data_IF_326489426868
#
_entry.id   IF_326489426868
#
_cell.length_a   1.000
_cell.length_b   1.000
_cell.length_c   1.000
_cell.angle_alpha   90.00
_cell.angle_beta   90.00
_cell.angle_gamma   90.00
#
_symmetry.space_group_name_H-M   'P 1'
#
loop_
_entity.id
_entity.type
_entity.pdbx_description
1 polymer ?
#
# COMPACT_ATOMS: atom_id res chain seq x y z
N UNK A 1 20.83 -2.32 4.48
CA UNK A 1 19.38 -1.79 4.07
C UNK A 1 18.94 -1.80 2.82
N UNK A 2 18.14 -2.05 1.98
CA UNK A 2 17.80 -2.33 0.80
C UNK A 2 17.81 -0.71 0.30
N UNK A 3 18.61 -1.04 -1.11
CA UNK A 3 18.66 0.58 -1.87
C UNK A 3 16.35 0.71 -1.97
N UNK A 4 16.60 2.33 -1.99
CA UNK A 4 15.20 2.70 -1.54
C UNK A 4 14.70 2.16 -3.36
N UNK A 5 13.34 1.93 -4.08
CA UNK A 5 12.87 1.77 -4.98
C UNK A 5 12.78 2.99 -5.80
N UNK A 6 12.87 3.41 -6.55
CA UNK A 6 12.48 4.94 -7.30
C UNK A 6 10.93 4.95 -7.90
N UNK A 7 10.44 3.60 -8.08
CA UNK A 7 9.01 3.45 -8.23
C UNK A 7 8.22 2.31 -8.00
N UNK A 8 6.77 2.72 -7.93
CA UNK A 8 6.29 1.33 -7.87
C UNK A 8 4.79 1.21 -8.62
N UNK A 9 4.64 -0.18 -9.63
CA UNK A 9 3.68 0.19 -10.75
C UNK A 9 3.08 -0.59 -10.33
N UNK A 10 1.75 -0.74 -10.18
CA UNK A 10 0.28 -1.69 -10.28
C UNK A 10 0.07 -1.50 -11.76
N UNK A 11 0.00 -2.94 -12.03
CA UNK A 11 -0.42 -3.46 -13.19
C UNK A 11 -1.49 -4.62 -13.20
N UNK A 12 -3.02 -4.29 -13.78
CA UNK A 12 -4.36 -5.33 -13.39
C UNK A 12 -3.73 -6.29 -15.28
N UNK A 13 -3.97 -7.24 -15.10
CA UNK A 13 -3.20 -8.46 -16.50
C UNK A 13 -4.12 -9.11 -16.46
N UNK A 14 -4.64 -9.88 -17.80
CA UNK A 14 -5.41 -11.01 -17.58
C UNK A 14 -4.93 -12.41 -17.07
N UNK A 15 -3.43 -12.35 -16.93
CA UNK A 15 -2.89 -13.49 -16.32
C UNK A 15 -1.46 -13.23 -15.42
N UNK A 16 -1.08 -13.76 -14.69
CA UNK A 16 0.20 -13.62 -14.11
C UNK A 16 1.06 -14.13 -14.82
N UNK A 17 0.91 -15.21 -15.55
CA UNK A 17 1.35 -16.38 -16.85
C UNK A 17 2.81 -15.38 -17.51
N UNK A 18 3.82 -15.47 -17.11
CA UNK A 18 4.90 -14.89 -18.20
C UNK A 18 4.80 -14.69 -19.75
N UNK A 19 3.99 -15.74 -20.14
CA UNK A 19 3.34 -15.49 -21.44
C UNK A 19 2.70 -14.48 -21.62
N UNK A 20 2.02 -13.88 -20.96
CA UNK A 20 1.05 -12.97 -21.20
C UNK A 20 1.47 -11.29 -20.30
N UNK A 21 2.48 -11.43 -19.24
CA UNK A 21 2.66 -10.63 -18.31
C UNK A 21 3.87 -10.00 -19.32
N UNK A 22 4.44 -10.75 -19.94
CA UNK A 22 6.10 -10.55 -20.85
C UNK A 22 6.11 -8.97 -21.60
N UNK A 23 5.17 -8.60 -22.01
CA UNK A 23 5.13 -7.40 -22.34
C UNK A 23 5.59 -6.27 -21.53
N UNK A 24 4.68 -6.25 -20.73
CA UNK A 24 4.85 -5.32 -19.28
C UNK A 24 5.73 -5.56 -18.74
N UNK A 25 6.58 -6.85 -18.26
CA UNK A 25 7.67 -6.91 -17.72
C UNK A 25 8.58 -6.58 -18.52
N UNK A 26 9.11 -6.17 -19.96
CA UNK A 26 9.99 -5.91 -20.68
C UNK A 26 10.14 -4.48 -20.91
N UNK A 27 8.44 -3.56 -20.97
CA UNK A 27 7.88 -2.28 -20.53
C UNK A 27 8.87 -1.51 -20.16
N UNK A 28 8.93 -2.23 -18.71
CA UNK A 28 8.76 -1.96 -17.29
C UNK A 28 10.54 -2.12 -17.13
N UNK A 29 11.07 -3.44 -17.11
CA UNK A 29 12.59 -3.52 -16.69
C UNK A 29 13.66 -2.70 -18.08
N UNK A 30 12.50 -1.85 -19.19
CA UNK A 30 13.96 -1.37 -20.30
C UNK A 30 13.72 -0.19 -19.82
N UNK A 31 13.44 0.71 -18.75
CA UNK A 31 12.99 1.93 -18.32
C UNK A 31 13.66 1.81 -16.97
N UNK A 32 14.27 0.70 -16.58
CA UNK A 32 15.11 0.97 -14.97
C UNK A 32 16.27 -0.33 -15.09
N UNK A 33 17.50 -0.21 -14.16
CA UNK A 33 19.15 -0.97 -14.05
C UNK A 33 18.09 -2.69 -13.13
N UNK A 34 17.19 -2.58 -12.27
CA UNK A 34 16.66 -3.52 -11.47
C UNK A 34 14.81 -3.21 -11.69
N UNK A 35 14.46 -4.39 -11.32
CA UNK A 35 13.14 -4.32 -11.50
C UNK A 35 12.48 -5.85 -10.21
N UNK A 36 12.00 -5.57 -9.58
CA UNK A 36 11.10 -6.75 -9.31
C UNK A 36 9.67 -6.74 -9.07
N UNK A 37 9.07 -8.20 -9.19
CA UNK A 37 8.11 -8.26 -9.49
C UNK A 37 6.93 -9.42 -8.42
N UNK A 38 5.76 -9.01 -8.04
CA UNK A 38 5.13 -10.01 -7.18
C UNK A 38 3.49 -10.26 -7.71
N UNK A 39 3.16 -10.77 -8.05
CA UNK A 39 1.78 -11.35 -7.93
C UNK A 39 0.98 -11.33 -6.12
N UNK A 40 0.19 -9.84 -6.42
CA UNK A 40 -0.78 -9.61 -5.51
C UNK A 40 -2.53 -9.83 -5.13
N UNK A 41 -2.59 -10.30 -4.18
CA UNK A 41 -4.33 -10.04 -4.00
C UNK A 41 -4.57 -8.61 -3.65
N UNK A 42 -5.38 -7.72 -4.40
CA UNK A 42 -5.78 -6.72 -3.66
C UNK A 42 -7.25 -6.75 -2.87
N UNK A 43 -6.93 -5.67 -2.16
CA UNK A 43 -8.31 -5.14 -1.50
C UNK A 43 -8.40 -3.92 -1.08
N UNK A 44 -9.52 -3.48 -1.51
CA UNK A 44 -9.12 -2.04 -1.84
C UNK A 44 -10.62 -1.63 -0.05
N UNK A 45 -9.80 -1.24 0.90
CA UNK A 45 -10.33 -1.07 2.39
C UNK A 45 -11.20 0.34 2.37
N UNK A 46 -10.45 1.75 1.60
CA UNK A 46 -10.99 3.14 1.32
C UNK A 46 -10.76 3.02 0.07
N UNK A 47 -11.75 3.38 -0.89
CA UNK A 47 -11.68 3.77 -2.11
C UNK A 47 -11.77 5.47 -2.21
N UNK A 48 -10.38 6.17 -3.01
CA UNK A 48 -10.29 7.51 -3.14
C UNK A 48 -11.97 8.31 -3.74
N UNK A 49 -12.62 8.22 -2.99
CA UNK A 49 -14.06 9.21 -3.55
C UNK A 49 -13.85 10.88 -3.43
N UNK A 50 -13.01 11.12 -2.28
CA UNK A 50 -13.10 12.52 -1.89
C UNK A 50 -12.13 12.91 -2.99
N UNK A 51 -10.74 12.70 -3.40
CA UNK A 51 -10.02 13.16 -4.43
C UNK A 51 -9.68 12.38 -5.50
N UNK A 52 -10.82 11.96 -6.77
CA UNK A 52 -10.88 10.38 -7.93
C UNK A 52 -9.69 11.18 -8.63
N UNK A 53 -8.87 10.19 -9.23
CA UNK A 53 -7.51 10.27 -9.94
C UNK A 53 -8.17 10.39 -11.32
N UNK A 54 -7.54 11.62 -11.87
CA UNK A 54 -7.57 12.12 -13.09
C UNK A 54 -6.39 11.38 -14.26
N UNK A 55 -6.50 10.64 -14.77
CA UNK A 55 -5.88 9.97 -15.32
C UNK A 55 -4.50 10.61 -15.80
N UNK A 56 -3.07 10.36 -15.72
CA UNK A 56 -1.56 11.04 -15.80
C UNK A 56 -1.76 12.29 -14.69
N UNK A 57 -2.71 12.65 -13.97
CA UNK A 57 -2.54 13.99 -12.86
C UNK A 57 -2.01 13.06 -11.68
N UNK A 58 -1.30 13.73 -11.23
CA UNK A 58 -1.01 13.27 -9.55
C UNK A 58 -2.51 13.29 -8.68
N UNK A 59 -2.56 12.88 -7.89
CA UNK A 59 -3.33 12.31 -7.18
C UNK A 59 -3.35 13.56 -6.00
N UNK A 60 -3.95 14.37 -5.71
CA UNK A 60 -4.00 15.13 -4.63
C UNK A 60 -3.28 14.79 -3.06
N UNK A 61 -2.81 15.29 -2.40
CA UNK A 61 -2.64 15.32 -1.34
C UNK A 61 -0.67 14.18 -1.23
N UNK A 62 -0.46 13.32 -0.73
CA UNK A 62 0.20 12.54 -0.79
C UNK A 62 0.66 10.87 -0.78
N UNK A 63 1.38 10.04 -1.25
CA UNK A 63 1.11 8.56 -1.02
C UNK A 63 2.08 8.11 -0.51
N UNK A 64 1.78 7.12 0.22
CA UNK A 64 2.39 5.79 1.36
C UNK A 64 2.34 4.42 0.21
N UNK A 65 3.88 4.34 0.17
CA UNK A 65 3.98 3.08 -0.22
C UNK A 65 4.96 1.90 0.66
N UNK A 66 3.62 1.26 1.37
CA UNK A 66 5.02 0.68 2.28
C UNK A 66 4.66 -0.43 2.32
N UNK A 67 6.09 -1.53 1.72
CA UNK A 67 6.17 -2.94 1.65
C UNK A 67 6.38 -3.53 3.23
N UNK A 68 5.52 -4.59 3.27
CA UNK A 68 5.51 -4.93 4.81
C UNK A 68 6.41 -6.50 5.21
N UNK A 69 6.72 -6.87 6.25
CA UNK A 69 7.07 -8.37 6.75
C UNK A 69 6.41 -8.67 7.95
N UNK A 70 5.88 -9.91 8.21
CA UNK A 70 4.73 -10.19 8.98
C UNK A 70 6.12 -10.79 9.88
N UNK A 71 6.30 -10.51 11.23
CA UNK A 71 6.87 -11.26 12.12
C UNK A 71 6.76 -12.93 12.19
N UNK A 72 7.74 -13.63 11.71
CA UNK A 72 8.03 -14.87 11.75
C UNK A 72 7.24 -15.90 12.66
N UNK A 73 7.50 -15.16 14.28
CA UNK A 73 6.88 -16.27 15.18
C UNK A 73 5.19 -16.08 15.34
N UNK A 74 5.00 -15.05 15.00
CA UNK A 74 3.46 -14.71 14.49
C UNK A 74 2.51 -15.75 12.98
N UNK A 75 3.32 -16.47 12.42
CA UNK A 75 3.21 -16.79 11.30
C UNK A 75 2.46 -16.10 10.43
N UNK A 76 1.95 -16.66 8.94
CA UNK A 76 1.57 -15.58 7.82
C UNK A 76 0.25 -16.09 8.01
N UNK A 77 -0.63 -16.74 8.81
CA UNK A 77 -2.28 -16.70 8.63
C UNK A 77 -2.32 -15.93 9.61
N UNK A 78 -1.85 -15.83 10.78
CA UNK A 78 -2.37 -15.13 12.22
C UNK A 78 -1.89 -13.55 11.64
N UNK A 79 -0.58 -13.73 11.35
CA UNK A 79 -0.73 -12.16 10.53
C UNK A 79 -1.83 -11.43 9.80
N UNK A 80 -2.35 -11.96 8.83
CA UNK A 80 -3.26 -11.38 7.81
C UNK A 80 -4.54 -11.93 8.17
N UNK A 81 -4.70 -12.75 9.30
CA UNK A 81 -6.34 -12.48 10.02
C UNK A 81 -6.35 -10.90 11.06
N UNK A 82 -5.23 -10.60 11.79
CA UNK A 82 -4.96 -9.70 12.50
C UNK A 82 -4.78 -8.51 11.79
N UNK A 83 -4.28 -8.48 10.76
CA UNK A 83 -4.63 -7.33 9.57
C UNK A 83 -5.72 -6.95 9.37
N UNK A 84 -6.36 -7.78 8.29
CA UNK A 84 -7.64 -7.49 7.85
C UNK A 84 -8.72 -7.61 8.86
N UNK A 85 -8.48 -8.02 9.94
CA UNK A 85 -9.52 -8.20 10.84
C UNK A 85 -9.77 -7.30 12.12
N UNK A 86 -8.57 -7.18 12.75
CA UNK A 86 -8.51 -5.89 13.64
C UNK A 86 -7.22 -4.64 13.60
N UNK A 87 -6.22 -4.67 12.47
CA UNK A 87 -5.55 -3.17 11.74
C UNK A 87 -6.37 -2.60 11.02
N UNK A 88 -7.03 -3.28 10.01
CA UNK A 88 -7.25 -2.48 9.15
C UNK A 88 -8.65 -1.35 9.85
N UNK A 89 -9.17 -2.11 10.63
CA UNK A 89 -10.38 -1.17 11.79
C UNK A 89 -9.42 0.07 12.53
N UNK A 90 -8.16 -0.17 13.34
CA UNK A 90 -7.49 0.54 13.70
C UNK A 90 -6.55 1.60 13.17
N UNK A 91 -6.42 1.31 11.49
CA UNK A 91 -6.22 2.51 10.62
C UNK A 91 -7.30 3.00 10.06
N UNK A 92 -8.17 2.72 9.77
CA UNK A 92 -9.43 3.65 9.71
C UNK A 92 -9.73 4.88 10.87
N UNK A 93 -9.90 4.37 12.00
CA UNK A 93 -9.63 5.11 12.99
C UNK A 93 -9.12 5.80 13.70
N UNK A 94 -7.76 6.05 13.31
CA UNK A 94 -6.62 6.43 13.41
C UNK A 94 -5.94 7.18 12.79
N UNK A 95 -6.37 7.27 11.80
CA UNK A 95 -5.54 7.92 10.33
C UNK A 95 -6.66 8.76 9.49
N UNK A 96 -5.66 9.96 8.98
CA UNK A 96 -6.37 10.97 7.89
C UNK A 96 -6.31 10.35 6.44
N UNK A 97 -6.08 9.15 6.80
CA UNK A 97 -5.95 8.15 4.87
C UNK A 97 -7.46 8.35 4.35
N UNK A 98 -7.46 8.86 2.97
CA UNK A 98 -8.68 8.75 2.11
C UNK A 98 -8.64 8.00 1.09
N UNK A 99 -7.55 7.41 0.72
CA UNK A 99 -7.70 6.39 0.32
C UNK A 99 -6.42 4.93 0.77
N UNK A 100 -7.24 3.59 0.62
CA UNK A 100 -6.45 2.66 1.85
C UNK A 100 -6.49 1.09 0.74
N UNK A 101 -5.09 0.85 -0.23
CA UNK A 101 -5.14 -0.25 -0.50
C UNK A 101 -4.54 -1.27 0.07
N UNK A 102 -5.09 -2.43 0.30
CA UNK A 102 -4.27 -3.97 0.99
C UNK A 102 -3.71 -4.33 -0.19
N UNK A 103 -2.60 -4.92 -0.18
CA UNK A 103 -2.48 -6.07 -1.49
C UNK A 103 -1.80 -6.94 -0.62
N UNK A 104 -1.85 -8.32 -0.13
CA UNK A 104 -1.20 -9.53 0.38
C UNK A 104 -0.29 -10.28 -1.00
N UNK A 105 0.62 -10.52 -0.78
CA UNK A 105 1.51 -11.01 -1.72
C UNK A 105 1.62 -12.73 -1.78
N UNK A 106 1.00 -12.73 -2.75
CA UNK A 106 1.12 -14.57 -2.80
C UNK A 106 2.39 -14.79 -3.02
N UNK A 107 3.43 -14.70 -4.40
CA UNK A 107 4.25 -14.94 -4.31
C UNK A 107 5.01 -14.54 -5.63
N UNK A 108 6.57 -13.75 -5.33
CA UNK A 108 7.38 -13.42 -6.28
C UNK A 108 6.90 -13.94 -7.67
N UNK A 109 7.19 -13.16 -8.66
CA UNK A 109 7.15 -12.89 -10.08
C UNK A 109 8.71 -13.40 -10.55
N UNK A 110 9.86 -12.55 -10.28
CA UNK A 110 11.16 -12.68 -10.35
C UNK A 110 12.05 -13.40 -9.51
N UNK A 111 13.26 -13.54 -9.41
CA UNK A 111 14.06 -14.40 -8.68
C UNK A 111 14.77 -13.20 -7.73
N UNK A 112 15.31 -12.55 -7.76
CA UNK A 112 15.70 -11.37 -7.01
C UNK A 112 14.02 -10.38 -6.28
N UNK A 113 13.54 -10.97 -6.22
CA UNK A 113 12.17 -10.05 -5.49
C UNK A 113 12.82 -10.08 -3.75
N UNK A 114 12.58 -9.30 -3.40
CA UNK A 114 12.82 -8.91 -1.83
C UNK A 114 11.53 -9.68 -1.52
N UNK A 115 11.87 -10.50 -0.12
CA UNK A 115 10.90 -11.47 0.64
C UNK A 115 9.73 -10.62 1.59
N UNK A 116 8.65 -9.38 0.73
CA UNK A 116 7.80 -9.25 1.79
C UNK A 116 6.73 -9.52 1.28
N UNK A 117 5.56 -9.65 2.52
CA UNK A 117 4.48 -10.52 2.85
C UNK A 117 3.40 -9.55 2.04
N UNK A 118 3.37 -8.01 2.07
CA UNK A 118 2.32 -7.14 1.49
C UNK A 118 3.14 -6.16 1.07
N UNK A 119 2.10 -5.53 0.46
CA UNK A 119 2.19 -3.94 -0.12
C UNK A 119 1.11 -3.75 0.28
N UNK A 120 1.05 -2.10 0.51
CA UNK A 120 0.08 -1.38 0.90
C UNK A 120 0.13 0.12 0.45
N UNK A 121 -1.20 0.79 0.14
CA UNK A 121 -0.90 2.04 -0.55
C UNK A 121 -1.70 2.52 0.29
N UNK A 122 -2.03 4.09 0.38
CA UNK A 122 -2.38 4.74 1.79
C UNK A 122 -2.03 6.55 0.73
N UNK A 123 -3.37 7.33 0.80
CA UNK A 123 -3.14 8.41 0.21
C UNK A 123 -3.55 9.30 1.95
N UNK A 124 -3.06 10.19 1.65
CA UNK A 124 -3.28 11.37 2.98
C UNK A 124 -3.13 12.78 2.31
N UNK A 125 -3.93 13.43 2.97
CA UNK A 125 -3.79 15.25 3.02
C UNK A 125 -2.23 15.61 2.87
N UNK A 126 -1.91 16.79 2.31
CA UNK A 126 -0.16 17.12 2.60
C UNK A 126 -0.11 17.32 3.77
N UNK A 127 -0.92 18.39 4.61
CA UNK A 127 -0.14 18.08 5.99
C UNK A 127 0.19 17.56 7.00
N UNK A 128 -0.52 16.10 6.55
CA UNK A 128 0.03 14.52 7.44
C UNK A 128 1.61 14.47 6.99
N UNK A 129 1.77 15.03 5.83
CA UNK A 129 3.00 14.50 5.27
C UNK A 129 4.67 15.09 6.35
N UNK A 130 4.02 16.44 6.69
CA UNK A 130 4.90 16.77 8.21
C UNK A 130 4.55 16.72 9.37
N UNK A 131 3.23 16.82 9.44
CA UNK A 131 2.37 16.82 10.81
C UNK A 131 1.86 15.38 11.38
N UNK A 132 2.28 15.02 12.11
CA UNK A 132 2.02 13.43 12.48
C UNK A 132 0.48 13.65 13.36
N UNK A 133 0.17 14.80 13.76
CA UNK A 133 -1.13 14.85 14.52
C UNK A 133 -2.02 14.92 13.28
N UNK A 134 -1.98 15.98 12.09
CA UNK A 134 -2.83 15.56 11.07
C UNK A 134 -2.54 14.18 10.20
N UNK A 135 -1.76 13.57 10.30
CA UNK A 135 -1.33 12.00 9.97
C UNK A 135 -2.44 11.20 10.88
N UNK A 136 -2.62 11.38 12.16
CA UNK A 136 -3.18 11.00 13.33
C UNK A 136 -4.62 11.25 13.32
N UNK A 137 -5.01 11.78 12.42
CA UNK A 137 -6.50 12.83 12.63
C UNK A 137 -6.88 13.08 14.09
N UNK A 138 -5.91 14.32 14.59
CA UNK A 138 -6.05 14.38 15.36
C UNK A 138 -5.42 15.97 15.60
N UNK A 139 -5.55 16.87 14.84
CA UNK A 139 -5.12 18.02 14.83
C UNK A 139 -5.71 18.86 15.89
N UNK A 140 -4.89 19.65 16.71
CA UNK A 140 -5.56 20.46 17.94
C UNK A 140 -5.95 19.51 19.26
N UNK A 141 -5.63 18.49 19.27
CA UNK A 141 -6.14 17.54 20.33
C UNK A 141 -4.95 16.42 20.89
N UNK A 142 -4.01 17.04 21.66
CA UNK A 142 -2.60 15.69 22.05
C UNK A 142 -2.94 14.59 22.34
N UNK A 143 -3.96 14.85 23.58
CA UNK A 143 -4.62 13.62 23.48
C UNK A 143 -5.09 12.23 22.97
N UNK A 144 -5.89 12.73 22.03
CA UNK A 144 -6.24 12.07 20.92
C UNK A 144 -4.91 11.27 19.80
N UNK A 145 -4.11 12.48 19.76
CA UNK A 145 -2.86 12.11 19.05
C UNK A 145 -1.84 11.09 19.56
N UNK A 146 -1.86 11.14 20.95
CA UNK A 146 -1.66 9.88 21.94
C UNK A 146 -2.15 8.96 21.72
N UNK A 147 -3.31 8.88 21.74
CA UNK A 147 -4.43 7.29 22.19
C UNK A 147 -4.33 6.85 20.72
N UNK A 148 -4.40 7.61 19.34
CA UNK A 148 -4.60 7.68 18.10
C UNK A 148 -3.35 6.64 17.90
N UNK A 149 -2.02 7.27 17.90
CA UNK A 149 -0.46 6.47 17.91
C UNK A 149 -0.50 5.31 18.64
N UNK A 150 -0.66 5.47 19.90
CA UNK A 150 -0.85 3.75 20.74
C UNK A 150 -1.13 2.85 20.15
N UNK A 151 -2.76 3.08 19.84
CA UNK A 151 -3.69 2.02 19.13
C UNK A 151 -2.97 1.42 17.53
N UNK A 152 -2.12 2.76 16.98
CA UNK A 152 -1.40 2.04 15.59
C UNK A 152 -0.31 1.15 16.70
N UNK A 153 0.22 2.08 16.95
CA UNK A 153 1.64 1.28 17.28
C UNK A 153 1.58 0.16 17.76
N UNK A 154 0.50 -0.64 18.38
CA UNK A 154 0.59 -1.97 19.45
C UNK A 154 -0.17 -2.58 18.32
N UNK A 155 -1.26 -2.35 17.51
CA UNK A 155 -1.77 -2.73 16.25
C UNK A 155 -0.36 -3.29 15.38
N UNK A 156 0.20 -2.88 15.23
CA UNK A 156 1.38 -2.90 14.08
C UNK A 156 2.21 -3.84 14.87
N UNK A 157 2.84 -3.96 16.46
CA UNK A 157 3.76 -4.64 16.49
C UNK A 157 3.50 -6.22 16.91
N UNK A 158 2.19 -6.25 16.57
CA UNK A 158 1.43 -7.46 16.90
C UNK A 158 1.36 -8.18 15.44
N UNK A 159 1.79 -7.53 14.54
CA UNK A 159 2.07 -8.71 13.51
C UNK A 159 2.90 -8.34 12.16
N UNK A 160 4.47 -7.20 12.65
CA UNK A 160 4.96 -6.55 11.49
C UNK A 160 6.41 -6.20 12.04
N UNK A 161 7.31 -7.36 11.49
CA UNK A 161 8.78 -6.51 11.50
C UNK A 161 9.15 -5.34 11.21
N UNK A 162 9.56 -4.37 12.32
CA UNK A 162 9.68 -3.23 11.43
C UNK A 162 11.28 -3.06 11.18
N UNK A 163 12.23 -4.10 11.55
CA UNK A 163 13.57 -4.25 10.45
C UNK A 163 13.78 -4.50 9.07
N UNK A 164 12.16 -5.13 8.60
CA UNK A 164 12.10 -5.24 7.31
C UNK A 164 11.26 -5.00 6.84
N UNK A 165 10.59 -3.81 7.40
CA UNK A 165 9.84 -3.00 6.13
C UNK A 165 10.37 -1.51 5.45
N UNK A 166 9.71 -1.65 4.38
CA UNK A 166 10.76 -0.50 3.66
C UNK A 166 9.06 0.81 3.16
N UNK A 167 9.28 1.79 4.18
CA UNK A 167 8.15 2.67 3.83
C UNK A 167 8.39 4.24 3.11
N UNK A 168 7.44 4.19 1.76
CA UNK A 168 7.92 5.43 0.72
C UNK A 168 7.05 6.54 0.88
N UNK A 169 7.39 7.19 1.78
CA UNK A 169 6.61 8.52 1.11
C UNK A 169 6.75 8.98 -0.57
N UNK A 170 5.65 8.79 -0.76
CA UNK A 170 5.29 9.09 -2.66
C UNK A 170 4.24 10.06 -3.35
N UNK A 171 4.35 10.23 -4.61
CA UNK A 171 3.25 10.64 -5.53
C UNK A 171 2.46 10.01 -6.11
N UNK A 172 1.25 9.15 -6.26
CA UNK A 172 0.20 8.24 -6.92
C UNK A 172 -0.04 8.83 -8.30
N UNK A 173 -0.06 8.71 -9.53
CA UNK A 173 -0.60 8.82 -10.76
C UNK A 173 -1.80 7.43 -11.02
N UNK A 174 -2.66 7.67 -11.45
CA UNK A 174 -3.32 6.49 -11.87
C UNK A 174 -3.73 6.67 -13.39
N UNK A 175 -3.86 5.47 -14.29
CA UNK A 175 -3.83 5.46 -15.50
C UNK A 175 -4.98 4.39 -16.04
N UNK A 176 -6.35 4.73 -15.28
CA UNK A 176 -7.43 3.92 -15.73
C UNK A 176 -7.73 3.68 -16.88
N UNK A 177 -7.83 2.12 -17.59
CA UNK A 177 -7.99 1.99 -18.61
C UNK A 177 -9.46 1.59 -18.79
N UNK A 178 -9.94 1.86 -20.36
CA UNK A 178 -11.64 1.87 -20.32
C UNK A 178 -12.14 0.60 -20.10
N UNK A 179 -11.04 -0.43 -19.64
CA UNK A 179 -11.95 -1.74 -18.87
C UNK A 179 -12.24 -1.83 -17.60
N UNK A 180 -11.78 -0.68 -16.73
CA UNK A 180 -11.82 0.01 -15.08
C UNK A 180 -13.09 0.40 -15.25
N UNK A 181 -12.99 0.67 -16.18
CA UNK A 181 -14.82 1.77 -15.90
C UNK A 181 -16.26 1.12 -15.24
N UNK A 182 -16.26 0.00 -15.85
CA UNK A 182 -17.49 -1.00 -15.70
C UNK A 182 -17.82 -1.67 -13.91
N UNK A 183 -16.37 -1.85 -13.06
CA UNK A 183 -15.96 -2.77 -12.10
C UNK A 183 -17.09 -2.15 -11.16
N UNK A 184 -16.63 -0.89 -10.88
CA UNK A 184 -16.99 -0.17 -9.38
C UNK A 184 -18.58 0.33 -9.26
N UNK A 185 -19.49 -0.47 -10.07
CA UNK A 185 -21.46 0.13 -9.47
C UNK A 185 -21.96 -1.13 -9.47
N UNK A 186 -21.60 -2.42 -9.20
CA UNK A 186 -22.59 -3.28 -8.74
C UNK A 186 -22.47 -4.18 -7.69
N UNK A 187 -23.00 -3.39 -6.59
CA UNK A 187 -23.24 -4.19 -4.94
C UNK A 187 -24.33 -3.19 -4.68
#
# INVERSE_FOLDING_TARGET
QQPQQDAVVQCWLPSANALFRGAADRAIGGLCDRFAAWLVCESTVIANMAHPPVAGQRTWGWSQASFITFRAEVGRESALRHWHGHHTRVAIDTQSNFEYVQNAILCPLTLDAPAYDAFVEECFPPEAMTDPAAFFAAEGDPGRFKANLAAMMDSCRAFLDFTRNDIIPTSQFDFPTSSRSGRLLQT
#
